data_IF_442323090129
#
_entry.id   IF_442323090129
#
_cell.length_a   1.000
_cell.length_b   1.000
_cell.length_c   1.000
_cell.angle_alpha   90.00
_cell.angle_beta   90.00
_cell.angle_gamma   90.00
#
_symmetry.space_group_name_H-M   'P 1'
#
loop_
_entity.id
_entity.type
_entity.pdbx_description
1 polymer ?
#
# COMPACT_ATOMS: atom_id res chain seq x y z
N UNK A 1 -22.81 6.76 0.65
CA UNK A 1 -22.01 6.65 1.19
C UNK A 1 -21.04 6.71 0.29
N UNK A 2 -19.82 7.75 -0.03
CA UNK A 2 -18.57 7.59 -0.97
C UNK A 2 -17.71 7.10 -0.42
N UNK A 3 -16.56 6.09 -1.06
CA UNK A 3 -15.45 5.77 -0.61
C UNK A 3 -14.20 6.68 -0.74
N UNK A 4 -13.43 6.86 0.05
CA UNK A 4 -12.38 7.91 -0.08
C UNK A 4 -10.90 7.49 -0.19
N UNK A 5 -10.66 5.92 0.57
CA UNK A 5 -9.88 5.68 0.50
C UNK A 5 -9.75 4.38 0.74
N UNK A 6 -9.19 3.14 0.73
CA UNK A 6 -9.08 1.52 0.78
C UNK A 6 -7.39 1.15 1.07
N UNK A 7 -7.40 0.96 2.35
CA UNK A 7 -6.03 0.18 2.10
C UNK A 7 -5.78 -1.52 2.06
N UNK A 8 -5.25 -1.84 1.79
CA UNK A 8 -5.33 -3.31 1.15
C UNK A 8 -3.91 -4.36 1.63
N UNK A 9 -4.29 -5.91 2.54
CA UNK A 9 -3.29 -6.49 2.90
C UNK A 9 -2.54 -6.94 1.16
N UNK A 10 -1.25 -7.21 1.39
CA UNK A 10 -0.21 -8.15 0.42
C UNK A 10 -0.75 -9.69 0.27
N UNK A 11 -0.14 -10.38 1.68
CA UNK A 11 0.09 -11.93 1.04
C UNK A 11 -1.44 -12.61 1.49
N UNK A 12 -1.95 -13.14 0.55
CA UNK A 12 -3.65 -13.69 0.60
C UNK A 12 -4.33 -12.75 0.64
N UNK A 13 -4.07 -12.00 0.27
CA UNK A 13 -5.17 -10.53 -0.17
C UNK A 13 -4.99 -10.31 -1.69
N UNK A 14 -3.97 -9.03 -1.99
CA UNK A 14 -3.91 -8.64 -3.17
C UNK A 14 -3.31 -9.45 -4.32
N UNK A 15 -2.16 -10.73 -3.68
CA UNK A 15 -1.35 -11.37 -4.06
C UNK A 15 -2.05 -12.73 -4.16
N UNK A 16 -1.75 -13.34 -5.21
CA UNK A 16 -2.13 -15.06 -5.00
C UNK A 16 -0.86 -15.47 -4.87
N UNK A 17 -1.04 -16.78 -4.98
CA UNK A 17 -0.13 -17.88 -4.51
C UNK A 17 1.09 -17.87 -5.01
N UNK A 18 1.17 -17.56 -5.95
CA UNK A 18 2.49 -17.11 -6.70
C UNK A 18 2.79 -15.80 -6.72
N UNK A 19 2.53 -15.09 -5.69
CA UNK A 19 3.52 -13.78 -5.27
C UNK A 19 2.98 -12.86 -6.29
N UNK A 20 1.54 -12.76 -7.46
CA UNK A 20 1.78 -12.09 -8.42
C UNK A 20 0.51 -11.02 -8.10
N UNK A 21 -0.14 -10.13 -8.50
CA UNK A 21 -1.32 -8.70 -8.57
C UNK A 21 -2.16 -9.57 -10.01
N UNK A 22 -3.13 -10.10 -9.93
CA UNK A 22 -3.60 -10.58 -11.02
C UNK A 22 -4.26 -9.46 -11.75
N UNK A 23 -4.61 -9.67 -13.32
CA UNK A 23 -5.07 -8.62 -14.38
C UNK A 23 -6.37 -8.09 -13.84
N UNK A 24 -7.46 -8.86 -12.91
CA UNK A 24 -8.24 -8.21 -12.36
C UNK A 24 -8.29 -7.13 -11.38
N UNK A 25 -7.21 -7.56 -9.98
CA UNK A 25 -7.08 -6.67 -9.05
C UNK A 25 -6.35 -5.63 -9.97
N UNK A 26 -5.40 -5.48 -10.84
CA UNK A 26 -5.06 -4.69 -11.27
C UNK A 26 -5.95 -3.29 -11.68
N UNK A 27 -7.05 -3.73 -12.73
CA UNK A 27 -8.03 -3.08 -13.73
C UNK A 27 -9.01 -2.63 -12.23
N UNK A 28 -8.80 -3.09 -11.00
CA UNK A 28 -9.86 -3.06 -10.13
C UNK A 28 -9.02 -1.34 -9.29
N UNK A 29 -7.51 -1.55 -9.51
CA UNK A 29 -6.89 -0.79 -8.28
C UNK A 29 -6.97 0.49 -9.36
N UNK A 30 -7.29 0.71 -10.85
CA UNK A 30 -7.32 1.50 -11.64
C UNK A 30 -8.24 2.50 -11.54
N UNK A 31 -9.42 1.75 -11.56
CA UNK A 31 -10.88 1.94 -11.75
C UNK A 31 -10.72 3.07 -10.17
N UNK A 32 -10.69 2.99 -9.42
CA UNK A 32 -10.56 2.82 -8.05
C UNK A 32 -9.70 4.82 -7.83
N UNK A 33 -8.67 4.19 -8.73
CA UNK A 33 -7.90 5.35 -8.48
C UNK A 33 -8.22 6.86 -9.27
N UNK A 34 -8.98 6.29 -10.52
CA UNK A 34 -9.67 7.01 -11.64
C UNK A 34 -11.25 7.69 -11.20
N UNK A 35 -11.62 7.29 -10.11
CA UNK A 35 -13.02 8.12 -9.30
C UNK A 35 -12.44 8.72 -8.00
N UNK A 36 -10.84 8.77 -8.04
CA UNK A 36 -10.43 9.82 -6.90
C UNK A 36 -10.58 9.09 -5.53
N UNK A 37 -10.89 7.86 -5.48
CA UNK A 37 -10.23 6.87 -4.17
C UNK A 37 -8.55 6.87 -4.05
N UNK A 38 -8.31 6.81 -3.16
CA UNK A 38 -6.88 6.91 -2.22
C UNK A 38 -6.64 5.20 -2.25
N UNK A 39 -5.66 4.84 -3.00
CA UNK A 39 -5.72 3.34 -2.60
C UNK A 39 -4.47 3.24 -1.97
N UNK A 40 -4.02 2.59 -1.10
CA UNK A 40 -2.66 2.52 -0.17
C UNK A 40 -2.04 0.64 0.06
N UNK A 41 -1.36 0.36 0.42
CA UNK A 41 -0.76 -0.90 0.92
C UNK A 41 -0.64 -0.88 1.70
N UNK A 42 -0.92 -1.84 2.77
CA UNK A 42 -0.79 -2.21 3.81
C UNK A 42 -0.33 -3.26 4.60
N UNK A 43 1.17 -3.72 4.58
CA UNK A 43 1.55 -4.95 4.69
C UNK A 43 2.47 -4.99 6.16
N UNK A 44 2.94 -6.69 6.41
CA UNK A 44 3.90 -7.13 7.15
C UNK A 44 5.45 -6.89 6.87
N UNK A 45 5.39 -7.18 4.96
CA UNK A 45 6.43 -6.62 3.95
C UNK A 45 7.40 -5.78 4.44
N UNK A 46 8.86 -6.16 4.35
CA UNK A 46 9.58 -4.64 4.67
C UNK A 46 9.44 -4.00 3.08
N UNK A 47 9.46 -2.74 3.28
CA UNK A 47 9.53 -1.81 2.13
C UNK A 47 10.30 -2.32 0.40
N UNK A 48 11.70 -2.53 0.81
CA UNK A 48 12.08 -3.45 -0.37
C UNK A 48 11.57 -4.57 -0.75
N UNK A 49 10.64 -5.46 -0.67
CA UNK A 49 9.83 -6.14 -0.98
C UNK A 49 8.71 -5.62 -1.53
N UNK A 50 7.74 -4.77 -0.98
CA UNK A 50 6.85 -3.87 -0.93
C UNK A 50 6.99 -2.77 -1.90
N UNK A 51 7.75 -2.02 -2.48
CA UNK A 51 7.88 -1.19 -3.30
C UNK A 51 7.82 -1.45 -4.50
N UNK A 52 8.43 -2.42 -4.98
CA UNK A 52 8.64 -3.31 -7.02
C UNK A 52 6.77 -2.84 -6.79
N UNK A 53 5.45 -3.73 -6.25
CA UNK A 53 4.73 -4.26 -6.36
C UNK A 53 3.49 -2.39 -6.61
N UNK A 54 4.13 -1.59 -5.32
CA UNK A 54 3.59 -0.44 -5.19
C UNK A 54 3.55 0.40 -6.89
N UNK A 55 5.34 0.24 -7.33
CA UNK A 55 5.46 0.96 -8.21
C UNK A 55 4.67 0.56 -9.80
N UNK A 56 4.63 -1.28 -9.71
CA UNK A 56 3.86 -1.90 -10.73
C UNK A 56 2.63 -1.66 -10.74
N UNK A 57 1.93 -0.98 -9.88
CA UNK A 57 0.44 -0.56 -9.83
C UNK A 57 -0.26 0.50 -9.94
N UNK A 58 1.27 1.91 -10.43
CA UNK A 58 1.31 2.84 -10.37
C UNK A 58 0.83 3.14 -9.16
N UNK A 59 0.60 3.17 -7.88
CA UNK A 59 0.25 4.08 -6.92
C UNK A 59 1.01 5.08 -6.52
N UNK A 60 0.54 5.93 -6.30
CA UNK A 60 1.86 7.44 -5.32
C UNK A 60 1.03 7.59 -4.10
N UNK A 61 0.46 6.86 -3.39
CA UNK A 61 0.40 6.82 -1.96
C UNK A 61 1.31 5.99 -1.15
N UNK A 62 1.38 6.41 0.25
CA UNK A 62 2.17 6.03 1.43
C UNK A 62 2.06 4.85 1.51
N UNK A 63 3.50 3.75 1.71
CA UNK A 63 3.03 2.13 2.19
C UNK A 63 3.50 1.91 3.59
N UNK A 64 2.06 1.12 4.36
CA UNK A 64 2.40 0.64 5.42
C UNK A 64 3.02 -0.69 5.38
N UNK A 65 4.19 -0.29 6.55
CA UNK A 65 5.14 -1.64 6.04
C UNK A 65 5.20 -1.75 7.75
N UNK A 66 5.68 -3.41 7.75
CA UNK A 66 6.29 -4.38 9.04
C UNK A 66 5.08 -3.89 9.89
N UNK A 67 3.93 -4.23 9.43
CA UNK A 67 3.35 -4.47 10.01
C UNK A 67 2.65 -3.03 11.05
N UNK A 68 2.62 -2.12 10.48
CA UNK A 68 2.28 -0.63 10.82
C UNK A 68 3.23 -0.05 11.36
N UNK A 69 4.68 -0.80 12.08
CA UNK A 69 5.92 -0.12 12.19
C UNK A 69 6.53 1.12 11.68
N UNK A 70 5.88 0.95 10.37
CA UNK A 70 7.01 2.43 9.74
C UNK A 70 6.41 2.48 8.05
N UNK A 71 5.95 3.72 7.96
CA UNK A 71 5.17 4.52 6.59
C UNK A 71 6.28 5.01 5.57
N UNK A 72 6.10 4.67 4.73
CA UNK A 72 7.60 5.16 3.81
C UNK A 72 6.53 6.30 2.70
N UNK A 73 6.82 6.96 2.62
CA UNK A 73 6.23 8.04 1.90
C UNK A 73 6.84 7.83 0.62
N UNK A 74 5.78 7.66 -0.58
CA UNK A 74 5.98 7.09 -2.28
C UNK A 74 6.67 8.38 -2.68
N UNK A 75 6.90 9.49 -2.66
CA UNK A 75 7.09 10.85 -3.40
C UNK A 75 9.14 11.01 -2.76
N UNK A 76 9.11 11.44 -1.22
CA UNK A 76 10.01 11.55 -1.02
C UNK A 76 11.03 10.53 -0.46
N UNK A 77 10.43 9.17 -0.60
CA UNK A 77 11.00 8.41 0.03
C UNK A 77 11.84 7.97 1.35
N UNK A 78 11.19 9.20 1.96
CA UNK A 78 11.11 8.92 3.36
C UNK A 78 10.49 8.03 4.40
N UNK A 79 10.70 7.50 5.66
CA UNK A 79 10.33 7.08 6.02
C UNK A 79 9.97 7.13 7.62
N UNK A 80 8.69 7.54 7.87
CA UNK A 80 8.52 7.78 9.56
C UNK A 80 8.18 5.97 9.91
N UNK A 81 8.95 5.94 10.97
CA UNK A 81 9.13 5.00 12.12
C UNK A 81 7.81 5.16 12.91
N UNK A 82 7.15 4.43 13.34
CA UNK A 82 6.21 4.83 14.59
C UNK A 82 6.61 4.23 15.83
N UNK A 83 7.67 5.28 16.27
CA UNK A 83 8.53 5.80 17.25
C UNK A 83 7.05 6.24 18.30
N UNK A 84 6.30 5.31 18.73
CA UNK A 84 5.53 6.08 20.37
C UNK A 84 5.10 7.93 20.17
N UNK A 85 4.34 7.93 19.92
CA UNK A 85 3.90 9.13 20.72
C UNK A 85 3.22 9.03 21.79
N UNK A 86 3.76 8.47 22.50
CA UNK A 86 3.36 8.03 23.77
C UNK A 86 4.43 8.99 24.61
N UNK A 87 4.35 10.20 24.86
CA UNK A 87 5.04 11.58 25.87
C UNK A 87 4.45 12.32 24.98
N UNK A 88 2.70 13.27 25.88
CA UNK A 88 3.06 13.59 27.58
C UNK A 88 4.22 13.23 27.96
#
# INVERSE_FOLDING_TARGET
>A
MKVRAIFIDMDGTLLNASNKISHRNREAIYRLINQGVKVFLATGRHYDVTAPYHKDIGLCTPMICLNGAVIHDAITRKSDANENRSSQ
#
